data_IF_000375374032
#
_entry.id   IF_000375374032
#
_cell.length_a   1.000
_cell.length_b   1.000
_cell.length_c   1.000
_cell.angle_alpha   90.00
_cell.angle_beta   90.00
_cell.angle_gamma   90.00
#
_symmetry.space_group_name_H-M   'P 1'
#
loop_
_entity.id
_entity.type
_entity.pdbx_description
1 polymer ?
#
# COMPACT_ATOMS: atom_id res chain seq x y z
N UNK A 1 -57.21 24.54 -44.18
CA UNK A 1 -56.15 23.52 -44.24
C UNK A 1 -55.21 23.92 -43.45
N UNK A 2 -54.87 25.32 -43.02
CA UNK A 2 -53.54 25.60 -42.23
C UNK A 2 -53.73 25.10 -40.61
N UNK A 3 -54.60 24.41 -39.95
CA UNK A 3 -54.81 24.85 -38.72
C UNK A 3 -54.10 22.72 -38.34
N UNK A 4 -54.07 21.80 -39.51
CA UNK A 4 -53.25 20.42 -39.30
C UNK A 4 -52.29 20.77 -39.56
N UNK A 5 -51.90 21.43 -40.40
CA UNK A 5 -49.76 21.61 -40.41
C UNK A 5 -49.49 22.39 -38.94
N UNK A 6 -50.08 23.14 -38.21
CA UNK A 6 -49.67 23.49 -36.78
C UNK A 6 -49.75 22.45 -36.08
N UNK A 7 -50.55 21.66 -36.03
CA UNK A 7 -51.03 20.79 -34.88
C UNK A 7 -49.64 19.81 -34.92
N UNK A 8 -49.05 19.24 -36.26
CA UNK A 8 -48.32 18.16 -36.91
C UNK A 8 -46.77 18.95 -36.61
N UNK A 9 -46.81 20.23 -36.58
CA UNK A 9 -44.88 20.82 -36.07
C UNK A 9 -44.96 20.74 -35.11
N UNK A 10 -46.37 21.30 -33.87
CA UNK A 10 -46.32 20.98 -32.47
C UNK A 10 -45.80 19.36 -32.17
N UNK A 11 -46.80 18.57 -32.47
CA UNK A 11 -46.13 17.46 -32.00
C UNK A 11 -44.82 16.95 -32.21
N UNK A 12 -44.28 17.35 -33.26
CA UNK A 12 -42.90 16.88 -34.21
C UNK A 12 -41.89 17.61 -33.13
N UNK A 13 -42.38 19.09 -32.11
CA UNK A 13 -41.20 19.87 -31.62
C UNK A 13 -41.41 19.01 -29.98
N UNK A 14 -42.57 18.47 -29.50
CA UNK A 14 -42.44 17.98 -28.02
C UNK A 14 -41.74 16.69 -28.23
N UNK A 15 -42.08 15.45 -29.96
CA UNK A 15 -41.07 14.59 -29.58
C UNK A 15 -39.65 14.69 -29.63
N UNK A 16 -39.03 15.37 -30.06
CA UNK A 16 -37.70 15.98 -30.54
C UNK A 16 -37.11 16.42 -29.18
N UNK A 17 -38.39 17.06 -28.47
CA UNK A 17 -37.66 17.59 -26.84
C UNK A 17 -37.76 16.41 -26.07
N UNK A 18 -38.85 15.69 -25.92
CA UNK A 18 -38.51 14.37 -25.18
C UNK A 18 -37.40 13.52 -25.43
N UNK A 19 -37.23 13.29 -26.80
CA UNK A 19 -35.72 12.40 -27.38
C UNK A 19 -34.83 13.11 -26.72
N UNK A 20 -34.33 14.36 -26.93
CA UNK A 20 -33.31 15.43 -26.33
C UNK A 20 -32.85 15.16 -24.66
N UNK A 21 -34.10 14.92 -24.17
CA UNK A 21 -34.06 14.78 -22.51
C UNK A 21 -33.75 13.80 -22.24
N UNK A 22 -34.39 12.55 -22.70
CA UNK A 22 -33.92 10.60 -22.74
C UNK A 22 -32.61 10.77 -22.78
N UNK A 23 -32.04 11.33 -23.97
CA UNK A 23 -30.57 10.97 -24.59
C UNK A 23 -29.47 11.72 -23.32
N UNK A 24 -30.04 13.24 -23.09
CA UNK A 24 -29.30 13.69 -21.67
C UNK A 24 -29.36 13.23 -20.73
N UNK A 25 -30.32 12.66 -20.23
CA UNK A 25 -30.84 11.98 -18.73
C UNK A 25 -29.49 10.56 -18.51
N UNK A 26 -29.16 10.05 -20.01
CA UNK A 26 -28.65 8.99 -20.47
C UNK A 26 -27.42 9.29 -20.10
N UNK A 27 -26.79 10.16 -20.80
CA UNK A 27 -25.79 10.86 -20.86
C UNK A 27 -25.13 11.18 -19.49
N UNK A 28 -26.26 11.87 -18.76
CA UNK A 28 -25.82 11.76 -17.12
C UNK A 28 -25.28 11.01 -16.15
N UNK A 29 -26.34 10.03 -16.55
CA UNK A 29 -26.07 8.63 -16.18
C UNK A 29 -24.60 8.18 -16.11
N UNK A 30 -23.72 7.83 -17.62
CA UNK A 30 -22.89 7.37 -17.93
C UNK A 30 -22.02 8.25 -17.42
N UNK A 31 -21.99 9.75 -17.36
CA UNK A 31 -20.81 10.38 -16.60
C UNK A 31 -21.02 10.33 -14.99
N UNK A 32 -22.23 9.56 -14.45
CA UNK A 32 -22.21 9.69 -12.83
C UNK A 32 -21.39 8.28 -12.46
N UNK A 33 -21.77 6.62 -13.68
CA UNK A 33 -21.01 5.82 -13.23
C UNK A 33 -19.25 5.68 -13.95
N UNK A 34 -19.17 6.43 -14.66
CA UNK A 34 -17.59 6.56 -15.20
C UNK A 34 -16.62 7.29 -13.73
N UNK A 35 -17.31 8.59 -13.59
CA UNK A 35 -16.39 9.03 -12.51
C UNK A 35 -16.76 7.95 -10.61
N UNK A 36 -17.81 7.40 -11.00
CA UNK A 36 -17.71 6.64 -9.58
C UNK A 36 -16.90 5.32 -10.08
N UNK A 37 -17.02 4.98 -10.88
CA UNK A 37 -15.76 3.28 -11.23
C UNK A 37 -14.83 3.75 -11.20
N UNK A 38 -14.08 5.15 -11.61
CA UNK A 38 -12.49 5.96 -11.33
C UNK A 38 -12.72 5.96 -9.88
N UNK A 39 -13.25 6.34 -9.01
CA UNK A 39 -13.23 6.66 -7.55
C UNK A 39 -12.99 5.23 -6.61
N UNK A 40 -13.61 4.35 -7.44
CA UNK A 40 -13.35 2.71 -7.06
C UNK A 40 -12.66 2.16 -7.01
N UNK A 41 -11.97 2.46 -8.22
CA UNK A 41 -10.26 2.30 -8.81
C UNK A 41 -9.58 2.43 -7.59
N UNK A 42 -9.55 4.17 -8.30
CA UNK A 42 -8.26 4.84 -7.25
C UNK A 42 -8.31 4.23 -5.61
N UNK A 43 -9.89 4.33 -4.83
CA UNK A 43 -10.39 3.74 -3.37
C UNK A 43 -9.16 2.37 -3.29
N UNK A 44 -9.98 1.05 -4.12
CA UNK A 44 -9.25 -0.18 -4.40
C UNK A 44 -7.77 -0.06 -4.45
N UNK A 45 -7.04 0.77 -5.33
CA UNK A 45 -5.49 0.67 -5.61
C UNK A 45 -5.29 1.57 -4.31
N UNK A 46 -5.36 2.26 -3.30
CA UNK A 46 -5.14 2.85 -2.41
C UNK A 46 -4.95 1.63 -1.04
N UNK A 47 -6.06 0.95 -1.12
CA UNK A 47 -6.45 0.09 -0.28
C UNK A 47 -5.50 -0.41 -0.06
N UNK A 48 -5.50 -1.72 -0.91
CA UNK A 48 -4.56 -3.07 -1.55
C UNK A 48 -3.01 -2.32 -0.83
N UNK A 49 -2.56 -1.11 -1.69
CA UNK A 49 -0.83 -0.79 -1.11
C UNK A 49 -1.23 -0.30 0.44
N UNK A 50 -2.19 0.29 1.01
CA UNK A 50 -2.19 -0.08 2.75
C UNK A 50 -2.16 -1.09 3.20
N UNK A 51 -2.83 -2.23 2.52
CA UNK A 51 -3.06 -3.65 2.84
C UNK A 51 -1.68 -4.17 2.89
N UNK A 52 -0.83 -3.63 1.55
CA UNK A 52 0.61 -4.36 1.58
C UNK A 52 1.67 -3.56 2.46
N UNK A 53 1.66 -2.30 2.93
CA UNK A 53 2.32 -1.77 3.91
C UNK A 53 1.87 -2.34 5.52
N UNK A 54 0.45 -2.47 5.59
CA UNK A 54 0.20 -3.35 7.01
C UNK A 54 0.73 -4.47 6.91
N UNK A 55 0.95 -5.35 6.07
CA UNK A 55 0.97 -6.61 6.04
C UNK A 55 2.14 -7.26 5.75
N UNK A 56 2.77 -6.30 5.00
CA UNK A 56 4.62 -7.14 4.96
C UNK A 56 5.32 -6.30 5.71
N UNK A 57 4.87 -5.83 6.43
CA UNK A 57 6.00 -4.76 7.50
C UNK A 57 7.71 -4.36 7.01
N UNK A 58 8.24 -4.17 7.40
CA UNK A 58 9.31 -3.73 7.16
C UNK A 58 10.38 -4.71 7.17
N UNK A 59 11.23 -5.01 5.73
CA UNK A 59 12.39 -6.05 6.27
C UNK A 59 13.52 -4.94 6.40
N UNK A 60 14.00 -5.93 7.28
CA UNK A 60 15.40 -4.90 8.00
C UNK A 60 16.61 -6.61 7.85
N UNK A 61 17.87 -5.80 7.42
CA UNK A 61 19.02 -6.77 7.87
C UNK A 61 19.54 -6.11 9.24
N UNK A 62 19.18 -7.44 9.79
CA UNK A 62 20.42 -6.69 11.35
C UNK A 62 21.39 -7.63 11.37
N UNK A 63 22.48 -6.91 11.22
CA UNK A 63 23.98 -7.30 11.35
C UNK A 63 24.96 -7.31 12.68
N UNK A 64 25.44 -8.19 13.32
CA UNK A 64 26.11 -8.02 14.71
C UNK A 64 27.30 -8.03 14.54
N UNK A 65 28.14 -7.20 14.66
CA UNK A 65 29.86 -6.44 14.39
C UNK A 65 30.48 -6.74 15.88
N UNK A 66 31.71 -7.15 15.73
CA UNK A 66 32.52 -6.99 17.27
C UNK A 66 31.95 -8.17 18.49
N UNK A 67 31.25 -8.81 18.45
CA UNK A 67 30.62 -9.78 18.97
C UNK A 67 31.31 -10.97 18.65
N UNK A 68 31.86 -11.54 19.96
CA UNK A 68 32.58 -12.67 19.87
C UNK A 68 31.64 -13.97 19.94
N UNK A 69 30.47 -14.36 19.97
CA UNK A 69 29.40 -15.03 19.58
C UNK A 69 28.10 -15.00 18.70
N UNK A 70 27.55 -15.72 17.79
CA UNK A 70 26.32 -14.90 17.45
C UNK A 70 25.62 -15.59 18.22
N UNK A 71 24.31 -14.61 18.25
CA UNK A 71 23.18 -13.73 19.02
C UNK A 71 21.87 -14.44 18.66
N UNK A 72 21.33 -15.57 19.19
CA UNK A 72 20.15 -16.26 18.91
C UNK A 72 19.10 -14.95 18.91
N UNK A 73 18.42 -14.38 18.15
CA UNK A 73 17.22 -14.07 17.99
C UNK A 73 16.36 -14.45 18.73
N UNK A 74 16.26 -15.70 18.49
CA UNK A 74 14.76 -17.17 18.72
C UNK A 74 14.89 -16.85 20.09
N UNK A 75 15.82 -16.72 20.96
CA UNK A 75 15.90 -17.04 23.04
C UNK A 75 14.88 -15.78 23.25
N UNK A 76 14.58 -14.68 22.89
CA UNK A 76 13.61 -13.77 23.16
C UNK A 76 12.43 -13.77 22.69
N UNK A 77 11.70 -14.17 23.39
CA UNK A 77 10.54 -14.17 23.01
C UNK A 77 9.70 -12.92 22.51
N UNK A 78 10.24 -11.99 23.34
CA UNK A 78 9.46 -10.30 23.30
C UNK A 78 10.06 -9.77 21.96
N UNK A 79 11.55 -10.50 21.54
CA UNK A 79 11.78 -10.03 19.60
C UNK A 79 11.11 -10.36 18.87
N UNK A 80 11.10 -12.14 19.53
CA UNK A 80 10.05 -12.50 18.51
C UNK A 80 8.16 -12.14 18.41
N UNK A 81 8.34 -11.62 19.24
CA UNK A 81 6.39 -11.11 19.33
C UNK A 81 6.62 -9.75 17.85
N UNK A 82 7.45 -9.14 17.93
CA UNK A 82 7.60 -7.59 16.86
C UNK A 82 8.37 -7.78 15.56
N UNK A 83 8.87 -8.37 15.40
CA UNK A 83 9.57 -9.29 14.02
C UNK A 83 9.35 -11.09 14.17
N UNK A 84 9.28 -11.40 12.88
CA UNK A 84 9.22 -12.67 11.95
C UNK A 84 11.01 -12.38 11.25
N UNK A 85 11.62 -14.00 11.34
CA UNK A 85 12.62 -13.97 10.87
C UNK A 85 12.74 -14.38 9.84
N UNK A 86 12.74 -14.07 8.57
CA UNK A 86 13.07 -14.51 6.82
C UNK A 86 14.10 -15.72 6.78
N UNK A 87 15.53 -14.89 7.12
CA UNK A 87 16.74 -15.75 7.05
C UNK A 87 17.44 -15.05 8.11
N UNK A 88 18.25 -16.74 8.65
CA UNK A 88 19.40 -16.13 9.49
C UNK A 88 20.94 -16.70 8.72
N UNK A 89 22.19 -16.01 8.77
CA UNK A 89 23.27 -16.64 8.86
C UNK A 89 23.86 -17.59 9.41
N UNK A 90 24.50 -18.63 9.09
CA UNK A 90 24.77 -20.16 9.65
C UNK A 90 25.63 -19.60 10.74
N UNK A 91 26.60 -18.00 11.23
CA UNK A 91 27.09 -17.96 11.83
C UNK A 91 26.15 -17.53 13.12
N UNK A 92 24.88 -16.90 12.78
CA UNK A 92 24.15 -16.09 13.92
C UNK A 92 25.01 -14.67 14.07
N UNK A 93 25.41 -14.00 13.26
CA UNK A 93 26.01 -13.10 13.69
C UNK A 93 25.01 -11.82 12.30
N UNK A 94 24.21 -12.31 11.59
CA UNK A 94 23.60 -11.34 10.19
C UNK A 94 21.75 -12.51 10.47
N UNK A 95 21.10 -11.43 10.13
CA UNK A 95 19.79 -12.12 10.15
C UNK A 95 18.78 -10.89 9.09
N UNK A 96 18.38 -11.39 8.22
CA UNK A 96 16.86 -10.88 7.58
C UNK A 96 15.80 -11.04 8.00
N UNK A 97 15.23 -9.84 8.85
CA UNK A 97 13.73 -9.66 9.52
C UNK A 97 13.09 -8.63 9.19
N UNK A 98 11.80 -9.34 9.04
CA UNK A 98 10.28 -8.60 8.87
C UNK A 98 10.03 -7.95 9.98
N UNK A 99 9.96 -6.51 10.64
CA UNK A 99 9.33 -5.87 11.61
C UNK A 99 8.06 -5.43 11.48
N UNK A 100 7.57 -4.92 12.48
CA UNK A 100 6.08 -3.94 12.75
C UNK A 100 6.72 -2.66 13.12
N UNK A 101 7.85 -2.56 13.12
CA UNK A 101 8.35 -1.26 13.89
C UNK A 101 9.39 -0.72 13.48
N UNK A 102 9.43 0.57 13.43
CA UNK A 102 10.98 1.16 12.83
C UNK A 102 12.08 0.69 13.34
N UNK A 103 13.14 1.17 12.52
CA UNK A 103 14.71 0.68 12.47
C UNK A 103 15.41 1.15 13.94
N UNK A 104 15.32 2.39 14.58
CA UNK A 104 15.37 3.00 15.78
C UNK A 104 14.78 2.17 17.20
N UNK A 105 13.55 1.77 17.17
CA UNK A 105 12.80 0.83 18.14
C UNK A 105 13.56 -0.17 17.95
N UNK A 106 13.66 -1.02 17.04
CA UNK A 106 13.97 -2.47 16.43
C UNK A 106 15.81 -2.59 17.34
N UNK A 107 15.70 -1.48 16.73
CA UNK A 107 17.57 -1.48 17.63
C UNK A 107 17.86 -1.28 19.09
N UNK A 108 17.10 -0.27 19.66
CA UNK A 108 16.88 0.03 21.16
C UNK A 108 16.30 -1.66 21.66
N UNK A 109 15.07 -2.38 21.41
CA UNK A 109 14.98 -3.45 21.64
C UNK A 109 15.85 -4.66 21.61
N UNK A 110 16.54 -5.01 20.33
CA UNK A 110 17.65 -5.42 20.39
C UNK A 110 19.14 -5.54 21.64
N UNK A 111 19.12 -4.18 21.83
CA UNK A 111 19.98 -3.96 22.89
C UNK A 111 20.26 -4.05 24.21
N UNK A 112 18.44 -3.67 23.94
CA UNK A 112 18.06 -4.23 25.63
C UNK A 112 18.00 -5.44 26.16
N UNK A 113 17.77 -6.15 24.87
CA UNK A 113 17.07 -7.59 25.20
C UNK A 113 18.55 -8.38 25.66
N UNK A 114 19.86 -8.12 24.51
CA UNK A 114 20.59 -8.72 24.57
C UNK A 114 21.91 -8.09 25.07
N UNK A 115 21.94 -7.23 25.95
CA UNK A 115 22.86 -6.34 26.59
C UNK A 115 23.82 -5.33 25.91
N UNK A 116 23.61 -5.17 24.32
CA UNK A 116 24.60 -4.71 23.08
C UNK A 116 24.95 -3.33 23.07
N UNK A 117 25.88 -3.09 23.09
CA UNK A 117 26.44 -1.67 22.38
C UNK A 117 25.68 -0.86 21.51
N UNK A 118 25.63 0.26 20.98
CA UNK A 118 25.21 0.98 19.87
C UNK A 118 25.84 0.25 18.96
N UNK A 119 27.18 0.39 19.14
CA UNK A 119 28.18 -0.01 17.67
C UNK A 119 28.20 -1.66 16.97
N UNK A 120 27.91 -2.26 17.93
CA UNK A 120 27.31 -3.72 18.31
C UNK A 120 26.24 -4.25 17.24
N UNK A 121 25.66 -3.53 17.24
CA UNK A 121 24.37 -3.36 16.30
C UNK A 121 24.20 -2.65 15.27
N UNK A 122 24.00 -3.41 13.97
CA UNK A 122 24.00 -2.42 12.77
C UNK A 122 22.63 -2.99 12.55
N UNK A 123 21.54 -1.86 11.79
CA UNK A 123 20.46 -2.29 11.10
C UNK A 123 20.24 -1.91 10.17
N UNK A 124 19.83 -1.89 8.61
CA UNK A 124 19.93 -1.70 7.50
C UNK A 124 18.50 -2.18 7.01
N UNK A 125 17.80 -1.33 6.64
CA UNK A 125 16.17 -1.43 6.02
C UNK A 125 16.67 -1.93 4.28
N UNK A 126 16.19 -2.95 4.46
CA UNK A 126 16.63 -3.97 2.57
C UNK A 126 15.43 -2.99 1.42
N UNK A 127 14.60 -1.72 1.80
CA UNK A 127 13.56 -1.13 1.19
C UNK A 127 14.02 -0.37 0.32
N UNK A 128 15.72 0.12 0.47
CA UNK A 128 16.51 0.92 -0.40
C UNK A 128 17.57 0.60 -1.08
N UNK A 129 17.37 -0.68 -2.12
CA UNK A 129 18.28 -0.91 -3.17
C UNK A 129 17.30 -1.76 -4.59
N UNK A 130 16.36 -1.01 -4.38
CA UNK A 130 15.26 -0.64 -5.45
C UNK A 130 15.84 0.56 -6.43
N UNK A 131 16.92 0.21 -7.01
CA UNK A 131 17.12 1.25 -8.05
C UNK A 131 16.34 2.42 -8.30
N UNK A 132 16.24 3.43 -7.95
CA UNK A 132 16.07 4.83 -8.27
C UNK A 132 16.82 4.89 -9.40
N UNK A 133 17.15 4.38 -10.72
CA UNK A 133 17.31 4.67 -12.26
C UNK A 133 16.28 5.17 -12.65
N UNK A 134 16.58 6.10 -13.26
CA UNK A 134 15.52 7.28 -13.75
C UNK A 134 16.29 6.44 -15.26
N UNK A 135 15.32 5.87 -15.72
CA UNK A 135 15.29 5.34 -17.08
C UNK A 135 13.84 5.99 -17.50
#
# INVERSE_FOLDING_TARGET
MKEGYNGLALALIELKYLSLESVNRMKTILIILFWTCLAFAVYSAIDAKSWVTKVFGYNYLIQFVGVTKGIDLKESPKVMKKIKIVSASRNQMAYSVQSRINDHALKELIMAEFDLRKDQVIIQSEQLSGVLGVA
#
